data_IF_180674376847
#
_entry.id   IF_180674376847
#
_cell.length_a   1.000
_cell.length_b   1.000
_cell.length_c   1.000
_cell.angle_alpha   90.00
_cell.angle_beta   90.00
_cell.angle_gamma   90.00
#
_symmetry.space_group_name_H-M   'P 1'
#
loop_
_entity.id
_entity.type
_entity.pdbx_description
1 polymer ?
#
# COMPACT_ATOMS: atom_id res chain seq x y z
N UNK A 1 30.57 -4.05 -4.84
CA UNK A 1 29.07 -4.79 -5.91
C UNK A 1 29.55 -4.86 -7.15
N UNK A 2 29.49 -6.35 -7.81
CA UNK A 2 30.18 -6.78 -8.91
C UNK A 2 29.61 -6.25 -10.06
N UNK A 3 30.19 -5.82 -11.09
CA UNK A 3 29.55 -4.99 -12.45
C UNK A 3 28.33 -5.74 -12.86
N UNK A 4 28.23 -7.35 -12.93
CA UNK A 4 27.37 -7.68 -13.93
C UNK A 4 26.03 -7.82 -12.21
N UNK A 5 25.95 -7.14 -10.92
CA UNK A 5 24.88 -7.59 -10.66
C UNK A 5 23.58 -6.51 -10.77
N UNK A 6 22.59 -7.03 -11.06
CA UNK A 6 21.21 -5.95 -11.20
C UNK A 6 20.45 -6.08 -9.62
N UNK A 7 19.72 -4.76 -10.17
CA UNK A 7 19.19 -4.54 -8.82
C UNK A 7 17.14 -4.12 -8.76
N UNK A 8 16.82 -4.93 -8.49
CA UNK A 8 15.17 -5.16 -8.57
C UNK A 8 14.33 -4.54 -7.30
N UNK A 9 13.70 -3.42 -7.47
CA UNK A 9 12.44 -3.11 -6.68
C UNK A 9 11.19 -3.83 -6.46
N UNK A 10 10.20 -4.24 -5.72
CA UNK A 10 9.00 -4.65 -6.08
C UNK A 10 8.12 -3.90 -4.81
N UNK A 11 7.17 -3.09 -5.20
CA UNK A 11 6.06 -2.46 -4.51
C UNK A 11 4.79 -3.21 -5.30
N UNK A 12 4.69 -4.31 -4.23
CA UNK A 12 3.17 -5.49 -4.50
C UNK A 12 2.34 -5.15 -3.52
N UNK A 13 1.42 -4.29 -4.11
CA UNK A 13 0.15 -3.97 -3.21
C UNK A 13 -0.95 -4.86 -3.65
N UNK A 14 -2.29 -4.46 -2.78
CA UNK A 14 -3.37 -5.33 -2.74
C UNK A 14 -4.08 -5.44 -4.61
N UNK A 15 -3.67 -4.86 -5.30
CA UNK A 15 -4.54 -4.43 -6.30
C UNK A 15 -3.45 -4.12 -7.61
N UNK A 16 -2.41 -4.31 -7.55
CA UNK A 16 -1.22 -3.99 -8.35
C UNK A 16 0.17 -4.37 -7.82
N UNK A 17 1.28 -4.86 -8.34
CA UNK A 17 2.90 -4.83 -8.30
C UNK A 17 3.39 -3.77 -9.32
N UNK A 18 4.16 -3.32 -8.80
CA UNK A 18 4.92 -2.06 -9.37
C UNK A 18 6.51 -2.89 -8.83
N UNK A 19 6.83 -3.06 -10.36
CA UNK A 19 8.56 -3.91 -10.26
C UNK A 19 9.20 -2.58 -11.58
N UNK A 20 10.93 -2.18 -10.71
CA UNK A 20 11.77 -1.52 -11.21
C UNK A 20 13.43 -1.96 -11.30
N UNK A 21 13.97 -2.60 -12.18
CA UNK A 21 15.02 -3.09 -12.68
C UNK A 21 15.99 -2.00 -13.08
N UNK A 22 16.82 -2.31 -12.04
CA UNK A 22 18.14 -1.23 -12.35
C UNK A 22 19.87 -1.47 -12.51
N UNK A 23 20.40 -0.82 -13.16
CA UNK A 23 22.02 -1.08 -13.27
C UNK A 23 22.73 -0.84 -11.83
N UNK A 24 23.75 -1.56 -11.47
CA UNK A 24 24.47 -0.80 -10.16
C UNK A 24 24.67 0.48 -9.81
N UNK A 25 24.40 1.19 -11.29
CA UNK A 25 25.11 2.68 -11.17
C UNK A 25 23.53 3.39 -10.89
N UNK A 26 22.55 2.54 -10.91
CA UNK A 26 20.94 3.38 -10.10
C UNK A 26 20.58 3.62 -11.65
N UNK A 27 21.00 3.35 -13.43
CA UNK A 27 20.35 3.86 -14.13
C UNK A 27 18.97 2.70 -14.30
N UNK A 28 17.90 3.35 -14.30
CA UNK A 28 16.88 2.51 -14.76
C UNK A 28 16.99 1.37 -16.35
N UNK A 29 16.56 0.64 -16.19
CA UNK A 29 16.57 -0.58 -17.33
C UNK A 29 15.65 -1.20 -17.65
N UNK A 30 13.82 -1.22 -16.46
CA UNK A 30 12.79 -1.30 -17.20
C UNK A 30 12.48 -1.13 -15.86
N UNK A 31 10.67 -0.64 -16.28
CA UNK A 31 9.64 -0.57 -15.35
C UNK A 31 8.34 -1.17 -15.65
N UNK A 32 7.79 -1.89 -15.00
CA UNK A 32 6.88 -2.67 -15.70
C UNK A 32 5.38 -2.96 -14.04
N UNK A 33 3.76 -2.66 -14.59
CA UNK A 33 3.46 -2.87 -13.71
C UNK A 33 2.79 -4.50 -13.71
N UNK A 34 2.46 -5.13 -13.29
CA UNK A 34 1.55 -6.81 -12.74
C UNK A 34 0.17 -6.43 -12.14
N UNK A 35 0.21 -7.54 -11.99
CA UNK A 35 -0.85 -7.67 -11.14
C UNK A 35 -0.95 -7.64 -9.38
N UNK A 36 -1.86 -8.30 -8.90
CA UNK A 36 -1.71 -7.99 -7.18
C UNK A 36 -0.92 -8.65 -6.94
N UNK A 37 0.24 -8.50 -5.54
CA UNK A 37 0.98 -8.94 -5.01
C UNK A 37 0.85 -9.38 -3.28
N UNK A 38 -0.23 -9.11 -3.12
CA UNK A 38 -1.10 -9.06 -1.58
C UNK A 38 -0.41 -11.23 -1.25
N UNK A 39 0.65 -11.23 -0.28
CA UNK A 39 0.87 -12.86 -0.40
C UNK A 39 -0.17 -12.79 0.88
N UNK A 40 -1.24 -12.60 1.47
CA UNK A 40 -2.19 -13.18 2.37
C UNK A 40 -3.05 -14.06 1.83
N UNK A 41 -3.34 -13.14 0.19
CA UNK A 41 -4.49 -13.74 -0.81
C UNK A 41 -4.12 -14.93 -1.51
N UNK A 42 -2.51 -14.93 -1.86
CA UNK A 42 -2.41 -16.10 -2.52
C UNK A 42 -0.16 -16.00 -2.52
N UNK A 43 0.53 -16.47 -1.81
CA UNK A 43 1.61 -16.80 -2.18
C UNK A 43 2.32 -16.80 -3.04
N UNK A 44 1.62 -18.05 -4.20
CA UNK A 44 1.70 -18.29 -5.71
C UNK A 44 1.50 -17.24 -6.39
N UNK A 45 0.39 -16.78 -6.27
CA UNK A 45 -0.45 -16.00 -7.02
C UNK A 45 0.29 -14.55 -6.81
N UNK A 46 0.68 -14.44 -5.62
CA UNK A 46 2.01 -12.78 -5.45
C UNK A 46 2.84 -13.13 -6.34
N UNK A 47 4.07 -13.56 -5.73
CA UNK A 47 5.33 -14.04 -6.63
C UNK A 47 5.42 -14.85 -8.16
N UNK A 48 4.16 -15.05 -8.30
CA UNK A 48 3.72 -15.40 -10.45
C UNK A 48 3.56 -13.59 -10.74
N UNK A 49 2.85 -12.83 -9.74
CA UNK A 49 2.96 -11.59 -10.79
C UNK A 49 4.12 -10.38 -10.82
N UNK A 50 4.86 -10.98 -9.66
CA UNK A 50 6.09 -10.06 -9.66
C UNK A 50 7.05 -10.91 -10.49
N UNK A 51 7.50 -12.35 -10.53
CA UNK A 51 8.04 -12.63 -11.44
C UNK A 51 7.64 -12.28 -13.20
N UNK A 52 6.48 -12.36 -13.27
CA UNK A 52 5.93 -12.05 -15.28
C UNK A 52 6.37 -10.37 -15.12
N UNK A 53 6.14 -9.75 -14.26
CA UNK A 53 6.37 -8.03 -14.08
C UNK A 53 7.84 -8.27 -14.09
N UNK A 54 8.88 -8.84 -13.65
CA UNK A 54 10.43 -8.97 -13.80
C UNK A 54 10.82 -9.27 -14.98
N UNK A 55 10.32 -10.39 -15.45
CA UNK A 55 10.64 -11.20 -17.06
C UNK A 55 10.13 -9.83 -17.76
N UNK A 56 9.47 -8.89 -17.79
CA UNK A 56 9.16 -7.58 -18.95
C UNK A 56 9.74 -6.85 -18.62
N UNK A 57 10.25 -6.48 -17.37
CA UNK A 57 11.62 -5.61 -17.42
C UNK A 57 12.73 -5.85 -17.91
N UNK A 58 13.24 -7.46 -17.96
CA UNK A 58 14.50 -8.40 -18.44
C UNK A 58 14.24 -7.94 -19.56
N UNK A 59 12.77 -8.50 -20.69
CA UNK A 59 13.11 -7.73 -21.84
C UNK A 59 13.26 -6.48 -22.21
N UNK A 60 12.68 -5.09 -21.45
CA UNK A 60 13.06 -4.00 -21.99
C UNK A 60 14.22 -3.56 -21.98
N UNK A 61 15.18 -4.29 -20.96
CA UNK A 61 16.85 -4.48 -21.18
C UNK A 61 17.53 -4.88 -22.32
N UNK A 62 16.58 -5.82 -22.96
CA UNK A 62 17.24 -6.91 -24.05
C UNK A 62 17.90 -7.86 -23.00
N UNK A 63 17.78 -8.36 -22.23
CA UNK A 63 18.00 -9.39 -20.85
C UNK A 63 17.01 -10.82 -21.01
N UNK A 64 17.07 -11.71 -20.42
CA UNK A 64 16.78 -12.71 -20.66
C UNK A 64 16.55 -13.22 -19.17
N UNK A 65 15.76 -14.67 -19.45
CA UNK A 65 15.55 -15.73 -17.65
C UNK A 65 16.75 -15.52 -17.70
N UNK A 66 17.66 -16.13 -18.17
CA UNK A 66 18.95 -16.39 -17.66
C UNK A 66 19.17 -15.43 -16.91
N UNK A 67 19.33 -14.40 -16.69
CA UNK A 67 19.59 -12.84 -16.16
C UNK A 67 19.33 -12.64 -14.68
N UNK A 68 17.61 -13.65 -14.45
CA UNK A 68 17.51 -13.63 -12.84
C UNK A 68 18.57 -14.10 -11.84
N UNK A 69 19.49 -14.88 -12.01
CA UNK A 69 20.35 -14.96 -11.41
C UNK A 69 21.37 -13.94 -10.56
N UNK A 70 21.84 -13.29 -11.48
CA UNK A 70 22.23 -11.78 -11.69
C UNK A 70 21.26 -10.72 -10.54
N UNK A 71 20.30 -10.71 -10.71
CA UNK A 71 19.37 -9.71 -9.75
C UNK A 71 19.40 -10.16 -7.83
N UNK A 72 20.02 -8.88 -7.36
CA UNK A 72 19.31 -8.69 -5.91
C UNK A 72 17.96 -7.88 -5.82
N UNK A 73 17.08 -8.34 -5.43
CA UNK A 73 15.84 -8.17 -5.33
C UNK A 73 15.31 -7.67 -3.99
N UNK A 74 14.65 -6.65 -3.68
CA UNK A 74 13.67 -6.19 -2.43
C UNK A 74 12.17 -6.54 -3.04
N UNK A 75 11.90 -7.61 -2.05
CA UNK A 75 10.49 -7.63 -2.20
C UNK A 75 9.43 -6.87 -1.71
N UNK A 76 9.02 -6.39 -1.64
CA UNK A 76 8.05 -5.64 -0.85
C UNK A 76 6.59 -5.73 -0.67
N UNK A 77 5.95 -6.61 0.13
CA UNK A 77 4.81 -7.09 -0.42
C UNK A 77 4.08 -7.09 0.88
N UNK A 78 2.41 -6.59 0.33
CA UNK A 78 1.39 -6.12 1.08
C UNK A 78 1.23 -8.05 1.73
N UNK A 79 0.65 -7.86 3.01
CA UNK A 79 0.59 -8.99 3.21
C UNK A 79 1.76 -9.62 4.20
N UNK A 80 3.35 -9.43 4.39
CA UNK A 80 4.42 -9.33 4.86
C UNK A 80 4.84 -8.89 6.07
N UNK A 81 3.71 -8.28 6.40
CA UNK A 81 3.62 -7.89 8.16
C UNK A 81 3.39 -8.97 9.10
N UNK A 82 2.50 -9.93 8.78
CA UNK A 82 2.15 -11.41 9.60
C UNK A 82 3.38 -12.37 9.48
N UNK A 83 3.61 -12.72 11.13
CA UNK A 83 5.03 -13.30 10.78
C UNK A 83 5.09 -14.70 10.19
N UNK A 84 4.18 -15.53 9.57
CA UNK A 84 3.61 -16.74 9.30
C UNK A 84 3.60 -16.45 7.72
N UNK A 85 3.30 -15.52 7.43
CA UNK A 85 3.49 -15.14 5.92
C UNK A 85 4.37 -14.35 5.09
N UNK A 86 5.17 -13.93 6.55
CA UNK A 86 6.62 -13.57 5.98
C UNK A 86 7.65 -14.24 5.99
N UNK A 87 6.96 -15.63 6.75
CA UNK A 87 8.18 -16.73 6.83
C UNK A 87 7.93 -17.46 5.46
N UNK A 88 6.63 -17.60 5.46
CA UNK A 88 6.58 -18.54 4.23
C UNK A 88 7.11 -17.71 2.77
N UNK A 89 6.85 -16.16 2.96
CA UNK A 89 7.50 -15.82 1.57
C UNK A 89 9.05 -15.82 1.43
N UNK A 90 9.68 -15.58 2.49
CA UNK A 90 10.66 -15.74 2.72
C UNK A 90 11.20 -17.55 2.02
N UNK A 91 10.79 -18.37 2.27
CA UNK A 91 11.06 -19.49 1.98
C UNK A 91 10.65 -19.77 0.72
N UNK A 92 10.09 -19.12 0.22
CA UNK A 92 9.42 -19.34 -1.15
C UNK A 92 10.77 -19.29 -2.04
N UNK A 93 10.60 -20.83 -3.03
CA UNK A 93 11.43 -20.61 -4.32
C UNK A 93 11.17 -20.05 -5.36
N UNK A 94 12.64 -19.40 -5.80
CA UNK A 94 12.95 -17.84 -6.82
C UNK A 94 13.81 -18.04 -7.42
N UNK A 95 13.81 -17.29 -8.31
CA UNK A 95 14.79 -17.58 -9.77
C UNK A 95 16.22 -16.19 -9.53
N UNK A 96 16.00 -15.41 -8.35
CA UNK A 96 16.57 -14.50 -8.32
C UNK A 96 18.08 -15.43 -7.54
N UNK A 97 19.22 -14.09 -7.52
CA UNK A 97 20.25 -14.79 -7.38
C UNK A 97 20.13 -14.41 -5.39
N UNK A 98 19.82 -13.76 -5.51
CA UNK A 98 19.06 -12.61 -3.75
C UNK A 98 18.11 -12.24 -3.57
N UNK A 99 17.11 -12.86 -3.11
CA UNK A 99 16.46 -12.02 -2.75
C UNK A 99 16.08 -11.57 -1.02
N UNK A 100 15.52 -10.09 -0.41
CA UNK A 100 14.91 -10.28 0.67
C UNK A 100 13.36 -9.42 0.64
N UNK A 101 12.44 -10.11 1.41
CA UNK A 101 11.15 -9.84 1.73
C UNK A 101 11.31 -9.08 3.05
N UNK A 102 9.93 -7.97 2.65
CA UNK A 102 9.90 -6.83 3.18
C UNK A 102 8.44 -6.33 3.17
N UNK A 103 7.70 -5.84 4.48
CA UNK A 103 6.34 -5.17 3.78
C UNK A 103 6.61 -3.56 3.13
N UNK A 104 5.65 -3.79 2.12
CA UNK A 104 5.10 -2.45 1.54
C UNK A 104 5.55 -1.13 2.58
N UNK A 105 4.66 -0.86 4.00
CA UNK A 105 4.91 -0.20 4.35
C UNK A 105 6.22 0.39 4.99
N UNK A 106 7.17 -0.58 5.10
CA UNK A 106 8.66 -0.50 5.55
C UNK A 106 9.21 0.51 4.19
N UNK A 107 9.26 -0.46 2.96
CA UNK A 107 9.52 0.25 1.80
C UNK A 107 9.25 1.49 1.51
N UNK A 108 7.98 1.70 1.60
CA UNK A 108 7.67 2.98 1.55
C UNK A 108 7.73 4.13 2.78
N UNK A 109 8.01 3.84 4.08
CA UNK A 109 9.08 4.42 4.79
C UNK A 109 10.50 4.90 4.63
N UNK A 110 11.15 3.59 3.86
CA UNK A 110 12.97 3.92 3.24
C UNK A 110 12.32 4.86 2.25
N UNK A 111 11.40 4.61 1.41
CA UNK A 111 11.57 5.69 0.42
C UNK A 111 10.92 7.11 0.93
N UNK A 112 10.33 7.50 1.31
CA UNK A 112 9.53 8.41 1.71
C UNK A 112 10.58 9.38 2.58
N UNK A 113 11.36 8.77 3.35
CA UNK A 113 12.61 9.24 3.91
C UNK A 113 13.74 9.39 3.60
N UNK A 114 14.29 8.87 2.14
CA UNK A 114 15.45 8.30 1.19
C UNK A 114 16.70 7.81 2.47
N UNK A 115 15.79 6.69 3.19
CA UNK A 115 16.55 5.84 4.39
C UNK A 115 17.15 6.72 5.88
N UNK A 116 16.51 7.38 5.54
CA UNK A 116 16.83 8.36 7.19
C UNK A 116 15.59 7.74 8.12
N UNK A 117 15.82 8.06 9.42
CA UNK A 117 14.83 8.10 10.26
C UNK A 117 13.26 9.03 9.94
N UNK A 118 12.07 8.23 10.23
CA UNK A 118 10.96 9.04 10.21
C UNK A 118 9.63 8.13 9.88
N UNK A 119 8.51 8.43 9.98
CA UNK A 119 7.40 7.99 10.35
C UNK A 119 6.66 7.77 8.72
N UNK A 120 5.61 6.88 8.11
CA UNK A 120 4.70 7.24 6.64
C UNK A 120 3.16 5.95 7.31
N UNK A 121 2.35 6.57 6.89
CA UNK A 121 1.13 6.60 6.50
C UNK A 121 0.75 6.32 5.56
N UNK A 122 0.48 4.99 5.25
CA UNK A 122 0.12 4.06 4.06
C UNK A 122 -1.27 4.12 3.58
N UNK A 123 -1.77 5.04 2.61
CA UNK A 123 -3.45 5.47 2.93
C UNK A 123 -4.29 4.77 1.54
N UNK A 124 -4.44 3.41 1.37
CA UNK A 124 -4.49 2.87 0.00
C UNK A 124 -5.88 2.21 0.25
N UNK A 125 -5.77 0.80 -0.26
CA UNK A 125 -7.14 -0.16 -0.25
C UNK A 125 -7.09 -0.54 1.49
N UNK A 126 -6.13 -0.36 2.26
CA UNK A 126 -5.89 -0.64 3.47
C UNK A 126 -5.36 0.46 4.17
N UNK A 127 -4.97 0.82 5.49
CA UNK A 127 -4.37 1.54 5.97
C UNK A 127 -3.32 1.35 7.09
N UNK A 128 -1.81 1.71 6.86
CA UNK A 128 -0.90 1.43 8.03
C UNK A 128 0.06 2.45 8.22
N UNK A 129 0.53 2.46 9.58
CA UNK A 129 1.18 3.79 10.29
C UNK A 129 2.61 2.86 10.14
N UNK A 130 3.89 3.21 9.75
CA UNK A 130 5.04 2.42 9.76
C UNK A 130 5.76 3.80 10.28
N UNK A 131 7.57 3.60 11.18
CA UNK A 131 8.22 4.15 11.46
C UNK A 131 9.81 3.47 11.77
N UNK A 132 10.62 4.00 11.15
CA UNK A 132 11.83 3.62 11.47
C UNK A 132 12.59 4.52 11.88
N UNK A 133 13.26 4.66 13.29
CA UNK A 133 13.82 5.04 14.34
C UNK A 133 15.36 4.37 14.88
N UNK A 134 15.87 4.70 14.32
CA UNK A 134 17.09 4.16 15.04
C UNK A 134 17.54 3.07 14.60
N UNK A 135 17.47 2.40 13.69
CA UNK A 135 17.41 0.76 13.09
C UNK A 135 15.94 -0.04 14.16
N UNK A 136 15.06 1.18 14.56
CA UNK A 136 14.15 0.27 15.06
C UNK A 136 13.00 0.70 14.38
N UNK A 137 11.75 -0.56 14.36
CA UNK A 137 10.66 -0.27 13.42
C UNK A 137 9.68 -0.48 14.38
N UNK A 138 8.60 0.52 14.08
CA UNK A 138 7.56 0.77 14.58
C UNK A 138 6.45 0.74 13.69
N UNK A 139 5.33 -0.09 13.61
CA UNK A 139 3.94 -0.46 13.50
C UNK A 139 2.58 0.00 14.31
N UNK A 140 1.55 0.79 13.33
CA UNK A 140 0.56 1.32 13.86
C UNK A 140 -0.55 0.75 13.11
N UNK A 141 -1.71 0.31 13.34
CA UNK A 141 -2.56 -0.30 12.52
C UNK A 141 -2.04 -1.12 11.50
N UNK A 142 -3.20 -1.45 10.88
CA UNK A 142 -2.72 -2.08 9.64
C UNK A 142 -3.62 -4.13 9.67
N UNK A 143 -4.25 -4.40 10.46
CA UNK A 143 -4.03 -5.54 11.08
C UNK A 143 -5.30 -5.97 9.94
N UNK A 144 -5.69 -5.33 9.00
CA UNK A 144 -6.34 -5.86 8.08
C UNK A 144 -8.33 -5.60 7.92
N UNK A 145 -9.30 -5.67 7.64
CA UNK A 145 -9.85 -5.50 7.02
C UNK A 145 -10.93 -7.27 7.58
N UNK A 146 -12.10 -6.92 7.98
CA UNK A 146 -12.99 -5.70 8.62
C UNK A 146 -12.40 -5.33 9.91
N UNK A 147 -11.58 -5.81 10.58
CA UNK A 147 -11.28 -5.49 12.15
C UNK A 147 -10.28 -4.69 12.23
N UNK A 148 -9.95 -3.68 11.37
CA UNK A 148 -8.97 -2.77 11.23
C UNK A 148 -8.94 -1.90 10.20
N UNK A 149 -7.96 -1.49 9.41
CA UNK A 149 -7.78 -0.37 8.39
C UNK A 149 -8.61 0.68 7.97
N UNK A 150 -8.94 1.16 8.88
CA UNK A 150 -9.95 2.52 9.37
C UNK A 150 -9.34 3.76 9.01
N UNK A 151 -9.99 4.59 8.08
CA UNK A 151 -9.97 5.18 6.91
C UNK A 151 -8.95 5.22 6.15
N UNK A 152 -8.81 4.01 5.64
CA UNK A 152 -8.78 3.15 4.41
C UNK A 152 -9.86 3.38 2.91
N UNK A 153 -9.49 2.92 2.17
CA UNK A 153 -10.34 2.91 0.64
C UNK A 153 -11.40 1.92 0.78
N UNK A 154 -10.49 0.94 1.32
CA UNK A 154 -11.95 -0.46 2.06
C UNK A 154 -12.86 0.31 3.08
N UNK A 155 -12.54 0.88 3.97
CA UNK A 155 -13.26 1.05 5.26
C UNK A 155 -14.28 2.03 4.97
N UNK A 156 -13.74 3.04 4.09
CA UNK A 156 -14.77 4.32 3.49
C UNK A 156 -16.13 3.76 2.44
N UNK A 157 -15.48 2.46 1.52
CA UNK A 157 -16.21 1.77 0.69
C UNK A 157 -17.14 1.38 1.71
N UNK A 158 -17.56 0.57 2.73
CA UNK A 158 -17.90 -0.40 3.52
C UNK A 158 -18.78 0.49 4.72
N UNK A 159 -18.49 2.04 4.92
CA UNK A 159 -19.26 2.76 5.66
C UNK A 159 -19.84 3.54 4.81
N UNK A 160 -19.45 3.89 3.51
CA UNK A 160 -20.53 4.25 2.21
C UNK A 160 -21.43 3.73 2.43
N UNK A 161 -21.67 2.57 2.24
CA UNK A 161 -22.61 1.60 1.61
C UNK A 161 -23.66 0.82 2.95
N UNK A 162 -23.10 0.98 4.51
CA UNK A 162 -23.76 1.32 5.52
C UNK A 162 -24.56 2.47 5.66
N UNK A 163 -24.20 3.15 5.07
CA UNK A 163 -25.47 4.29 5.18
C UNK A 163 -26.55 4.37 4.17
N UNK A 164 -25.85 3.89 2.71
CA UNK A 164 -27.07 3.50 2.24
C UNK A 164 -27.88 2.80 2.32
N UNK A 165 -27.55 1.83 3.29
CA UNK A 165 -28.65 0.47 4.09
C UNK A 165 -29.20 1.71 4.93
N UNK A 166 -28.66 2.51 6.28
CA UNK A 166 -29.39 3.01 6.78
C UNK A 166 -30.51 4.44 6.08
N UNK A 167 -29.95 4.60 4.67
CA UNK A 167 -31.09 5.80 4.22
C UNK A 167 -32.46 4.71 3.71
N UNK A 168 -32.02 3.83 3.29
CA UNK A 168 -32.91 2.76 2.87
C UNK A 168 -34.15 2.23 4.17
N UNK A 169 -33.14 2.47 5.02
CA UNK A 169 -34.55 2.39 6.17
C UNK A 169 -35.17 3.24 7.32
N UNK A 170 -34.57 4.85 6.53
CA UNK A 170 -35.04 6.08 7.09
C UNK A 170 -34.30 6.47 8.04
N UNK A 171 -33.18 6.03 8.34
CA UNK A 171 -32.60 6.07 9.58
C UNK A 171 -31.90 7.51 9.20
N UNK A 172 -31.36 7.88 7.86
CA UNK A 172 -30.99 8.95 7.53
C UNK A 172 -30.87 9.61 6.65
N UNK A 173 -31.60 11.04 5.84
CA UNK A 173 -31.93 11.43 4.58
C UNK A 173 -31.11 10.80 3.19
N UNK A 174 -31.14 10.64 2.27
CA UNK A 174 -30.89 10.72 0.97
C UNK A 174 -30.05 11.58 0.70
N UNK A 175 -29.06 11.20 -0.02
CA UNK A 175 -28.32 12.31 -0.28
C UNK A 175 -27.76 11.90 -1.83
N UNK A 176 -27.06 12.88 -2.62
CA UNK A 176 -26.49 12.53 -4.23
C UNK A 176 -25.25 11.83 -4.31
N UNK A 177 -24.99 11.08 -2.98
CA UNK A 177 -23.30 10.41 -3.11
C UNK A 177 -24.38 9.10 -2.41
N UNK A 178 -25.30 9.02 -1.87
CA UNK A 178 -26.38 7.83 -1.54
C UNK A 178 -26.87 7.36 -2.68
N UNK A 179 -27.26 8.15 -3.01
CA UNK A 179 -27.85 7.89 -4.23
C UNK A 179 -27.28 7.05 -5.41
N UNK A 180 -25.97 7.59 -5.83
CA UNK A 180 -25.12 7.37 -6.82
C UNK A 180 -24.86 5.83 -6.40
N UNK A 181 -23.90 5.36 -5.51
CA UNK A 181 -23.58 4.25 -5.22
C UNK A 181 -24.90 3.25 -4.63
N UNK A 182 -26.14 4.03 -4.56
CA UNK A 182 -27.55 2.99 -4.39
C UNK A 182 -27.49 2.28 -6.03
N UNK A 183 -27.82 3.20 -6.91
CA UNK A 183 -27.81 2.64 -8.29
C UNK A 183 -26.87 1.76 -8.95
N UNK A 184 -25.22 1.46 -8.38
CA UNK A 184 -24.51 0.47 -8.85
C UNK A 184 -25.58 -0.85 -8.08
N UNK A 185 -26.18 -0.72 -7.27
CA UNK A 185 -26.99 -2.22 -7.03
C UNK A 185 -28.47 -2.02 -6.97
N UNK A 186 -28.25 -1.18 -8.61
CA UNK A 186 -29.89 -1.80 -8.75
C UNK A 186 -31.02 -0.99 -7.73
N UNK A 187 -30.29 -0.18 -6.56
CA UNK A 187 -31.36 0.22 -5.45
C UNK A 187 -31.68 -0.45 -4.65
N UNK A 188 -31.21 -1.62 -4.40
CA UNK A 188 -31.82 -2.94 -3.59
C UNK A 188 -30.93 -3.11 -2.76
N UNK A 189 -31.52 -3.23 -1.45
CA UNK A 189 -30.69 -3.24 -0.19
C UNK A 189 -30.16 -5.09 -0.61
N UNK A 190 -30.92 -6.03 -0.60
CA UNK A 190 -30.32 -7.00 -0.64
C UNK A 190 -29.30 -7.64 -1.73
N UNK A 191 -29.22 -6.82 -3.06
CA UNK A 191 -27.75 -6.53 -3.79
C UNK A 191 -27.00 -6.24 -3.33
N UNK A 192 -26.77 -5.58 -2.22
CA UNK A 192 -25.95 -5.19 -1.86
C UNK A 192 -25.33 -5.47 -0.69
N UNK A 193 -26.36 -6.61 0.15
CA UNK A 193 -26.05 -7.28 1.08
C UNK A 193 -25.04 -8.75 0.48
N UNK A 194 -25.80 -9.53 -0.80
CA UNK A 194 -25.32 -10.23 -1.22
C UNK A 194 -24.24 -10.09 -1.97
N UNK A 195 -23.79 -9.07 -2.43
CA UNK A 195 -22.20 -8.96 -3.16
C UNK A 195 -21.29 -8.31 -1.73
N UNK A 196 -21.73 -7.39 -0.70
CA UNK A 196 -20.53 -7.60 0.12
C UNK A 196 -20.79 -8.44 0.78
N UNK A 197 -21.01 -10.05 0.44
CA UNK A 197 -20.92 -11.55 1.54
C UNK A 197 -19.78 -11.67 1.17
N UNK A 198 -19.39 -11.18 -0.30
CA UNK A 198 -18.08 -12.57 -1.07
C UNK A 198 -17.00 -11.00 -1.52
N UNK A 199 -17.41 -9.86 -1.00
CA UNK A 199 -16.80 -8.97 -2.14
C UNK A 199 -15.39 -8.56 -0.62
N UNK A 200 -14.35 -8.56 -1.67
CA UNK A 200 -12.74 -8.51 -0.66
C UNK A 200 -12.55 -7.28 -0.68
N UNK A 201 -11.63 -6.64 0.77
CA UNK A 201 -11.40 -5.22 0.81
C UNK A 201 -10.93 -4.34 -0.46
N UNK A 202 -10.30 -4.79 -1.67
CA UNK A 202 -10.18 -4.23 -3.00
C UNK A 202 -11.55 -3.45 -3.57
N UNK A 203 -12.63 -4.47 -3.55
CA UNK A 203 -14.11 -4.19 -3.50
C UNK A 203 -14.78 -3.03 -3.33
N UNK A 204 -14.71 -2.99 -1.83
CA UNK A 204 -15.51 -2.37 -1.44
C UNK A 204 -14.35 -0.76 -1.67
N UNK A 205 -12.98 -0.79 -1.66
CA UNK A 205 -12.29 0.33 -1.78
C UNK A 205 -12.32 1.05 -3.48
N UNK A 206 -12.65 0.23 -3.99
CA UNK A 206 -13.13 0.88 -5.25
C UNK A 206 -14.52 1.48 -5.42
N UNK A 207 -14.93 2.02 -4.38
CA UNK A 207 -15.88 2.81 -4.28
C UNK A 207 -15.23 4.11 -3.67
N UNK A 208 -14.17 4.14 -3.38
CA UNK A 208 -13.72 5.29 -2.59
C UNK A 208 -13.70 6.41 -3.36
N UNK A 209 -13.39 6.53 -4.88
CA UNK A 209 -13.15 7.30 -5.95
C UNK A 209 -14.44 8.38 -5.87
N UNK A 210 -15.88 7.50 -6.17
CA UNK A 210 -16.96 8.09 -5.85
C UNK A 210 -17.23 8.68 -4.61
N UNK A 211 -16.84 8.30 -3.20
CA UNK A 211 -17.14 9.03 -2.15
C UNK A 211 -16.23 10.40 -2.60
N UNK A 212 -14.93 10.52 -3.21
CA UNK A 212 -14.41 12.09 -3.10
C UNK A 212 -15.01 12.62 -4.04
N UNK A 213 -15.26 12.46 -4.98
CA UNK A 213 -15.87 12.88 -6.24
C UNK A 213 -17.14 13.50 -5.69
N UNK A 214 -17.66 13.26 -4.84
CA UNK A 214 -18.87 14.03 -4.18
C UNK A 214 -18.73 14.73 -2.81
N UNK A 215 -17.16 14.90 -2.47
CA UNK A 215 -16.90 16.27 -1.63
C UNK A 215 -17.54 17.13 -1.93
N UNK A 216 -18.87 17.51 -0.46
CA UNK A 216 -19.47 19.01 -0.43
C UNK A 216 -21.19 17.88 -0.52
N UNK A 217 -21.00 16.64 -0.52
CA UNK A 217 -22.40 16.12 0.27
C UNK A 217 -22.04 15.77 1.54
N UNK A 218 -23.08 16.24 2.38
CA UNK A 218 -23.02 15.66 3.64
C UNK A 218 -22.34 14.49 4.25
N UNK A 219 -22.84 13.33 3.46
CA UNK A 219 -22.36 11.95 3.77
C UNK A 219 -20.58 11.65 3.18
N UNK A 220 -20.51 12.08 1.98
CA UNK A 220 -18.91 12.61 1.81
C UNK A 220 -18.46 13.49 2.44
N UNK A 221 -18.59 14.48 3.53
CA UNK A 221 -17.59 15.10 3.77
C UNK A 221 -17.40 14.53 5.44
N UNK A 222 -18.71 13.45 6.13
CA UNK A 222 -18.63 13.22 7.50
C UNK A 222 -17.83 12.09 7.00
N UNK A 223 -18.00 11.03 6.41
CA UNK A 223 -16.99 10.05 6.24
C UNK A 223 -15.68 10.66 5.65
N UNK A 224 -15.06 11.52 5.18
CA UNK A 224 -13.91 11.36 4.52
C UNK A 224 -13.31 12.60 6.15
N UNK A 225 -14.26 13.06 7.00
CA UNK A 225 -12.98 13.70 8.24
C UNK A 225 -13.04 13.02 9.31
N UNK A 226 -14.32 11.70 9.41
CA UNK A 226 -13.60 10.04 10.40
C UNK A 226 -12.62 9.43 9.54
N UNK A 227 -12.62 9.53 8.33
CA UNK A 227 -11.14 8.95 7.55
C UNK A 227 -9.44 9.67 8.67
N UNK A 228 -9.99 10.91 8.14
CA UNK A 228 -9.07 11.41 8.06
C UNK A 228 -8.72 11.67 10.00
N UNK A 229 -9.51 11.33 10.85
CA UNK A 229 -9.63 11.54 12.52
C UNK A 229 -8.92 10.23 12.53
N UNK A 230 -9.31 8.89 12.18
CA UNK A 230 -8.75 7.65 12.30
C UNK A 230 -7.44 8.06 11.60
N UNK A 231 -6.59 8.60 10.36
CA UNK A 231 -4.91 8.81 10.29
C UNK A 231 -4.28 9.62 11.37
N UNK A 232 -4.98 10.27 12.02
CA UNK A 232 -4.47 11.30 13.12
C UNK A 232 -4.24 10.59 14.31
N UNK A 233 -4.93 9.72 14.35
CA UNK A 233 -4.53 8.99 15.56
C UNK A 233 -3.37 7.49 15.58
N UNK A 234 -3.16 7.35 14.21
CA UNK A 234 -2.22 6.47 13.57
C UNK A 234 -0.46 7.45 13.71
N UNK A 235 -0.88 8.84 13.15
CA UNK A 235 -0.08 9.58 13.41
C UNK A 235 0.34 9.70 14.71
N UNK A 236 -0.68 10.57 15.52
CA UNK A 236 -0.25 10.94 17.43
C UNK A 236 0.64 9.39 17.89
N UNK A 237 0.06 8.51 17.06
CA UNK A 237 1.12 7.49 17.82
C UNK A 237 2.44 7.42 17.51
N UNK A 238 2.45 7.24 16.31
CA UNK A 238 3.66 6.99 15.49
C UNK A 238 4.86 8.70 16.17
N UNK A 239 4.00 10.00 16.18
CA UNK A 239 4.60 10.76 16.99
C UNK A 239 4.78 10.62 18.76
N UNK A 240 4.29 9.75 19.29
CA UNK A 240 4.33 9.57 20.68
C UNK A 240 5.61 8.65 20.78
N UNK A 241 5.93 7.55 19.33
CA UNK A 241 7.62 6.75 19.20
C UNK A 241 8.25 7.62 19.19
N UNK A 242 8.66 8.79 18.78
CA UNK A 242 9.28 10.11 18.79
C UNK A 242 9.50 9.93 17.45
N UNK A 243 8.68 10.05 16.23
CA UNK A 243 8.45 10.28 14.51
C UNK A 243 8.49 11.81 14.95
N UNK A 244 9.32 12.48 13.85
CA UNK A 244 9.33 14.34 14.04
C UNK A 244 9.07 14.34 12.34
N UNK A 245 9.22 13.23 11.89
CA UNK A 245 8.86 13.12 10.40
C UNK A 245 8.01 12.48 9.65
N UNK A 246 6.82 12.95 9.45
CA UNK A 246 5.88 12.01 8.71
C UNK A 246 5.67 12.21 7.14
N UNK A 247 5.35 11.01 6.73
CA UNK A 247 5.14 11.37 5.35
C UNK A 247 3.74 11.08 4.71
N UNK A 248 2.91 10.93 3.69
CA UNK A 248 1.77 10.34 3.33
C UNK A 248 2.35 9.54 1.98
N UNK A 249 1.73 8.41 2.20
CA UNK A 249 1.74 7.47 0.97
C UNK A 249 0.96 6.77 0.62
N UNK A 250 0.39 6.52 -0.40
CA UNK A 250 -0.71 5.56 -1.15
C UNK A 250 -2.00 6.60 -1.91
N UNK A 251 -2.58 5.74 -2.89
CA UNK A 251 -3.75 6.28 -3.61
C UNK A 251 -4.65 6.95 -2.60
N UNK A 252 -4.54 6.87 -1.81
CA UNK A 252 -6.15 8.10 -0.97
C UNK A 252 -5.47 8.86 -0.77
N UNK A 253 -3.33 9.40 -0.15
CA UNK A 253 -3.03 10.08 0.49
C UNK A 253 -3.20 11.67 0.35
N UNK A 254 -3.32 11.92 -1.04
CA UNK A 254 -3.85 13.17 -1.82
C UNK A 254 -5.12 13.39 -1.31
N UNK A 255 -5.44 13.09 -1.07
CA UNK A 255 -7.52 13.20 -1.06
C UNK A 255 -8.02 13.60 -0.03
N UNK A 256 -6.64 12.74 1.46
CA UNK A 256 -7.54 12.55 2.84
C UNK A 256 -6.39 13.71 3.91
N UNK A 257 -5.22 14.38 2.82
CA UNK A 257 -4.73 15.19 3.81
C UNK A 257 -5.26 16.54 4.41
N UNK A 258 -6.67 17.02 3.07
CA UNK A 258 -7.37 18.27 3.59
C UNK A 258 -8.48 18.09 4.98
N UNK A 259 -8.72 16.51 5.01
CA UNK A 259 -8.87 16.03 6.13
C UNK A 259 -8.43 15.75 7.58
N UNK A 260 -7.34 15.90 7.51
CA UNK A 260 -6.53 15.89 8.75
C UNK A 260 -6.21 17.19 9.50
N UNK A 261 -6.21 16.81 10.80
CA UNK A 261 -5.71 17.78 11.89
C UNK A 261 -4.25 18.60 11.94
N UNK A 262 -4.50 19.70 12.62
CA UNK A 262 -3.41 20.59 12.10
C UNK A 262 -2.35 19.71 13.52
N UNK A 263 -2.37 19.15 14.17
CA UNK A 263 -1.25 18.56 14.88
C UNK A 263 -0.72 17.43 13.84
N UNK A 264 -1.63 16.96 12.96
CA UNK A 264 -0.79 15.43 12.01
C UNK A 264 -0.01 16.49 11.23
N UNK A 265 -0.72 17.44 10.13
CA UNK A 265 0.09 18.71 9.45
C UNK A 265 1.21 19.08 9.94
N UNK A 266 1.41 19.59 10.84
CA UNK A 266 2.68 20.38 11.51
C UNK A 266 3.90 19.30 11.34
N UNK A 267 3.64 17.98 11.08
CA UNK A 267 4.76 17.00 11.44
C UNK A 267 4.99 16.22 9.48
N UNK A 268 3.94 16.57 8.85
CA UNK A 268 4.21 16.01 7.64
C UNK A 268 5.09 16.64 6.67
N UNK A 269 5.64 15.84 6.12
CA UNK A 269 6.85 16.15 4.89
C UNK A 269 6.31 15.59 3.91
N UNK A 270 6.19 16.14 2.30
CA UNK A 270 6.51 15.65 1.50
C UNK A 270 7.41 14.89 1.30
N UNK A 271 6.97 13.26 0.74
CA UNK A 271 7.96 12.15 0.85
C UNK A 271 8.95 12.55 -0.66
N UNK A 272 10.25 11.93 -0.27
CA UNK A 272 11.74 11.84 -1.03
C UNK A 272 11.85 11.68 -2.30
N UNK A 273 10.60 10.17 -2.02
CA UNK A 273 10.19 8.39 -3.42
C UNK A 273 9.65 7.91 -2.25
N UNK A 274 8.84 6.83 -3.37
CA UNK A 274 8.00 6.10 -3.05
C UNK A 274 8.38 4.71 -2.66
N UNK A 275 7.26 3.68 -2.31
CA UNK A 275 7.78 2.64 -1.77
C UNK A 275 8.66 1.65 -2.71
N UNK A 276 9.18 1.59 -4.03
CA UNK A 276 9.64 1.45 -5.32
C UNK A 276 11.34 1.74 -4.99
N UNK A 277 11.00 3.11 -5.12
CA UNK A 277 12.71 3.66 -4.90
C UNK A 277 13.08 3.53 -3.25
N UNK A 278 12.33 2.93 -2.49
CA UNK A 278 12.41 2.52 -1.40
C UNK A 278 13.35 1.18 -1.28
N UNK A 279 11.77 0.26 -2.13
CA UNK A 279 12.65 -1.24 -1.96
C UNK A 279 14.25 -1.04 -2.72
N UNK A 280 14.13 -0.46 -3.84
CA UNK A 280 15.50 0.06 -4.49
C UNK A 280 16.29 0.02 -3.87
N UNK A 281 16.48 1.07 -2.53
CA UNK A 281 17.30 1.26 -1.69
C UNK A 281 17.53 -0.18 -0.82
N UNK A 282 17.01 -0.46 -0.24
CA UNK A 282 16.94 -1.99 0.43
C UNK A 282 17.49 -2.83 -0.47
N UNK A 283 17.42 -3.23 -1.73
CA UNK A 283 18.24 -3.83 -2.71
C UNK A 283 19.37 -3.12 -2.36
N UNK A 284 19.70 -2.44 -3.12
CA UNK A 284 21.23 -1.66 -3.12
C UNK A 284 22.08 -2.08 -1.83
N UNK A 285 21.60 -1.67 -0.50
CA UNK A 285 21.84 -2.23 0.60
C UNK A 285 22.08 -3.63 0.86
N UNK A 286 21.53 -4.52 0.49
CA UNK A 286 21.35 -6.11 0.64
C UNK A 286 23.02 -6.46 -0.22
N UNK A 287 23.03 -5.88 -1.68
CA UNK A 287 24.19 -5.57 -2.99
C UNK A 287 25.38 -5.51 -2.00
N UNK A 288 25.22 -4.38 -1.26
CA UNK A 288 26.59 -4.00 -0.60
C UNK A 288 26.80 -4.77 0.86
N UNK A 289 26.14 -5.22 1.42
CA UNK A 289 26.38 -5.91 2.69
C UNK A 289 26.86 -7.45 2.56
N UNK A 290 27.21 -7.79 1.13
CA UNK A 290 27.85 -9.54 0.85
C UNK A 290 28.93 -9.06 0.18
N UNK A 291 29.72 -7.77 -0.09
CA UNK A 291 30.94 -7.41 -0.41
C UNK A 291 32.08 -7.20 0.87
N UNK A 292 31.55 -7.04 2.48
CA UNK A 292 31.84 -7.17 3.28
C UNK A 292 32.21 -8.56 3.83
#
# INVERSE_FOLDING_TARGET
>A
MNKNTLLLGVDGGGTRCRVRLCAPSGAVLGEETGGPANIRFGLEQGFSAVLHATSRCLEQAGLSSRDFPRIVACLALAGASEPGELRAARSYEHPFGRAFVTNDAHAACVGAHAGRDGGVIVVGTGTVGWAELKGRHFRVGGWGMPVSDEGSGAWLGCEALRRVLWAHDGRIGWTELLSALARQYQSDPHTIVRWASHAAPRDFAALAPVIIEHAGDPVADELLRLAGGHIDRLAARLVAYGVERLALAGGLAPHIEAWLGEATRRVLVPPAGDALAGALQLARAAAGSAAA
#
